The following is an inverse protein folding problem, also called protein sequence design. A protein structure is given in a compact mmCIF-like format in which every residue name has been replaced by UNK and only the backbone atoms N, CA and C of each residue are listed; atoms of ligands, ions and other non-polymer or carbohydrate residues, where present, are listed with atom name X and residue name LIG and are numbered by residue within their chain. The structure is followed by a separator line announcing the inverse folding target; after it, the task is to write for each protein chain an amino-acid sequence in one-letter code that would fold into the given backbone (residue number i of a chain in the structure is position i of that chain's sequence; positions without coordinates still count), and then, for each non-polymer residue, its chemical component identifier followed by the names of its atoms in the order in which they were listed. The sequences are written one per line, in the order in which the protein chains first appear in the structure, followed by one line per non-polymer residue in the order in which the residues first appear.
data_IF_268867100899
#
_entry.id   IF_268867100899
#
_cell.length_a   1.000
_cell.length_b   1.000
_cell.length_c   1.000
_cell.angle_alpha   90.00
_cell.angle_beta   90.00
_cell.angle_gamma   90.00
#
_symmetry.space_group_name_H-M   'P 1'
#
loop_
_entity.id
_entity.type
_entity.pdbx_description
1 polymer ?
#
# COMPACT_ATOMS: atom_id res chain seq x y z
N UNK A 1 -15.93 -12.11 0.27
CA UNK A 1 -14.79 -11.09 0.88
C UNK A 1 -13.18 -11.56 -0.07
N UNK A 2 -12.45 -10.89 -0.25
CA UNK A 2 -11.18 -11.71 -0.80
C UNK A 2 -10.21 -11.62 0.38
N UNK A 3 -10.23 -13.00 0.32
CA UNK A 3 -9.54 -13.81 1.84
C UNK A 3 -7.92 -13.09 2.42
N UNK A 4 -6.90 -13.04 0.90
CA UNK A 4 -5.76 -12.50 1.51
C UNK A 4 -5.44 -11.35 1.23
N UNK A 5 -6.54 -10.60 1.48
CA UNK A 5 -6.66 -8.47 1.82
C UNK A 5 -6.71 -8.29 2.92
N UNK A 6 -6.45 -7.46 3.75
CA UNK A 6 -6.94 -6.92 5.31
C UNK A 6 -6.70 -5.64 5.09
N UNK A 7 -7.58 -4.98 6.30
CA UNK A 7 -7.15 -3.22 6.76
C UNK A 7 -5.81 -3.84 7.70
N UNK A 8 -5.43 -2.64 8.08
CA UNK A 8 -3.93 -2.40 9.14
C UNK A 8 -4.30 -1.48 9.85
N UNK A 9 -3.54 -1.38 11.02
CA UNK A 9 -2.68 -0.29 12.05
C UNK A 9 -1.82 0.76 10.82
N UNK A 10 -2.45 1.74 11.05
CA UNK A 10 -1.65 2.93 10.89
C UNK A 10 -0.44 3.47 11.82
N UNK A 11 0.60 4.06 11.50
CA UNK A 11 1.89 4.92 12.17
C UNK A 11 1.66 6.12 11.12
N UNK A 12 2.30 6.95 11.56
CA UNK A 12 3.26 8.38 10.89
C UNK A 12 4.04 8.08 10.11
N UNK A 13 3.94 8.15 8.82
CA UNK A 13 4.35 7.76 7.58
C UNK A 13 4.53 6.09 7.34
N UNK A 14 3.82 5.24 7.86
CA UNK A 14 3.81 3.95 8.21
C UNK A 14 2.26 3.51 7.46
N UNK A 15 1.81 2.63 6.77
CA UNK A 15 0.64 2.53 6.00
C UNK A 15 0.35 0.81 6.85
N UNK A 16 1.44 0.30 7.20
CA UNK A 16 0.88 -0.76 7.57
C UNK A 16 2.02 -1.21 8.78
N UNK A 17 1.15 -0.70 9.98
CA UNK A 17 1.94 -0.93 11.74
C UNK A 17 2.04 -1.74 12.44
N UNK A 18 2.16 -2.88 11.60
CA UNK A 18 2.34 -4.45 12.12
C UNK A 18 0.86 -5.61 12.59
N UNK A 19 -0.25 -4.67 12.36
CA UNK A 19 -1.20 -5.68 13.06
C UNK A 19 -2.58 -5.45 11.72
N UNK A 20 -3.02 -6.77 11.17
CA UNK A 20 -3.72 -6.94 9.95
C UNK A 20 -5.34 -7.24 10.35
N UNK A 21 -6.47 -6.57 9.68
CA UNK A 21 -7.76 -6.86 10.23
C UNK A 21 -8.29 -7.36 8.91
N UNK A 22 -8.38 -8.82 9.21
CA UNK A 22 -8.58 -9.69 7.91
C UNK A 22 -10.24 -9.77 7.61
N UNK A 23 -10.57 -9.59 6.16
CA UNK A 23 -11.59 -9.99 5.99
C UNK A 23 -12.45 -10.64 5.99
N UNK A 24 -12.06 -11.86 5.93
CA UNK A 24 -12.55 -13.26 6.56
C UNK A 24 -12.49 -13.33 7.76
N UNK A 25 -12.86 -14.43 8.55
CA UNK A 25 -13.12 -14.95 9.34
C UNK A 25 -12.08 -15.57 10.15
N UNK A 26 -11.16 -15.53 11.04
CA UNK A 26 -9.96 -16.22 11.46
C UNK A 26 -10.00 -16.51 12.50
N UNK A 27 -9.26 -17.18 13.19
CA UNK A 27 -8.59 -18.05 14.68
C UNK A 27 -7.30 -17.18 15.16
N UNK A 28 -7.60 -16.16 16.10
CA UNK A 28 -6.48 -15.67 16.55
C UNK A 28 -7.16 -13.72 16.30
N UNK A 29 -6.88 -13.07 17.07
CA UNK A 29 -6.64 -11.68 17.20
C UNK A 29 -6.16 -10.96 17.58
N UNK A 30 -6.27 -9.69 17.83
CA UNK A 30 -6.33 -8.54 18.82
C UNK A 30 -6.88 -7.71 19.21
N UNK A 31 -6.82 -6.63 20.44
CA UNK A 31 -7.74 -5.59 20.54
C UNK A 31 -7.35 -4.73 19.89
N UNK A 32 -8.30 -4.11 19.83
CA UNK A 32 -7.98 -2.40 18.99
C UNK A 32 -7.79 -1.40 20.07
N UNK A 33 -6.99 -0.94 19.64
CA UNK A 33 -6.24 0.19 20.92
C UNK A 33 -6.80 1.37 20.26
N UNK A 34 -7.30 2.39 21.15
CA UNK A 34 -7.69 3.93 21.26
C UNK A 34 -6.27 5.09 20.82
N UNK A 35 -5.65 4.56 21.18
CA UNK A 35 -3.90 5.05 20.67
C UNK A 35 -3.69 4.86 19.37
N UNK A 36 -4.16 4.25 18.46
CA UNK A 36 -4.20 3.89 17.50
C UNK A 36 -5.08 3.84 16.39
N UNK A 37 -4.37 4.26 15.23
CA UNK A 37 -5.30 4.08 13.82
C UNK A 37 -5.36 3.35 13.15
N UNK A 38 -6.46 2.79 12.23
CA UNK A 38 -6.96 1.89 11.49
C UNK A 38 -7.67 1.96 10.23
N UNK A 39 -6.77 0.96 9.29
CA UNK A 39 -7.78 1.44 8.06
C UNK A 39 -8.28 0.00 7.59
N UNK A 40 -10.22 0.47 7.49
CA UNK A 40 -10.45 -0.73 7.51
C UNK A 40 -11.25 -1.16 5.67
N UNK A 41 -11.02 -1.86 5.16
CA UNK A 41 -10.61 -2.36 4.20
C UNK A 41 -11.13 -3.43 3.67
N UNK A 42 -12.72 -3.51 3.55
CA UNK A 42 -13.78 -4.38 2.59
C UNK A 42 -13.12 -5.02 1.51
N UNK A 43 -12.84 -6.28 1.10
CA UNK A 43 -12.83 -6.19 -0.50
C UNK A 43 -13.45 -7.17 -0.94
N UNK A 44 -14.44 -7.06 -1.68
CA UNK A 44 -15.20 -8.25 -2.18
C UNK A 44 -15.34 -8.13 -4.04
N UNK A 45 -15.74 -9.60 -4.14
CA UNK A 45 -15.61 -10.13 -5.69
C UNK A 45 -17.26 -11.01 -5.77
N UNK A 46 -17.16 -11.11 -7.21
CA UNK A 46 -18.80 -11.66 -7.61
C UNK A 46 -18.91 -13.34 -7.09
N UNK A 47 -19.88 -13.85 -7.44
CA UNK A 47 -20.06 -14.99 -6.65
C UNK A 47 -19.27 -16.29 -7.54
N UNK A 48 -18.87 -15.38 -9.00
CA UNK A 48 -17.84 -16.47 -9.77
C UNK A 48 -16.79 -16.32 -9.54
N UNK A 49 -16.33 -15.77 -8.37
CA UNK A 49 -14.70 -14.93 -8.23
C UNK A 49 -14.46 -16.12 -7.30
N UNK A 50 -12.70 -16.52 -7.37
CA UNK A 50 -12.17 -17.46 -6.40
C UNK A 50 -12.01 -16.85 -4.86
N UNK A 51 -12.18 -15.26 -4.32
CA UNK A 51 -11.95 -14.60 -3.69
C UNK A 51 -10.64 -14.64 -3.09
N UNK A 52 -9.69 -14.83 -4.12
CA UNK A 52 -8.48 -14.55 -3.57
C UNK A 52 -7.68 -13.90 -4.65
N UNK A 53 -6.61 -12.78 -4.25
CA UNK A 53 -5.73 -12.12 -5.16
C UNK A 53 -4.32 -12.68 -5.41
N UNK A 54 -4.01 -12.60 -6.72
CA UNK A 54 -2.53 -13.24 -7.15
C UNK A 54 -1.92 -11.25 -7.42
N UNK A 55 -0.08 -11.70 -7.42
CA UNK A 55 0.65 -10.24 -7.82
C UNK A 55 -0.10 -10.75 -9.75
N UNK A 56 0.02 -9.43 -10.52
CA UNK A 56 0.25 -8.95 -11.81
C UNK A 56 1.45 -8.47 -11.78
N UNK A 57 1.48 -8.14 -13.13
CA UNK A 57 3.33 -7.58 -13.70
C UNK A 57 3.32 -6.53 -13.60
N UNK A 58 2.09 -5.63 -13.81
CA UNK A 58 2.50 -4.10 -14.36
C UNK A 58 2.41 -3.69 -12.59
N UNK A 59 3.55 -2.87 -12.33
CA UNK A 59 3.87 -2.13 -11.27
C UNK A 59 3.89 -0.67 -11.21
N UNK A 60 3.39 0.11 -10.70
CA UNK A 60 2.65 1.36 -10.99
C UNK A 60 3.01 2.28 -9.30
N UNK A 61 3.33 1.36 -8.46
CA UNK A 61 3.03 2.13 -6.98
C UNK A 61 4.07 1.57 -6.40
N UNK A 62 5.11 2.47 -5.27
CA UNK A 62 6.34 1.98 -4.59
C UNK A 62 6.08 2.51 -3.88
N UNK A 63 7.14 2.43 -2.80
CA UNK A 63 7.48 2.85 -1.47
C UNK A 63 9.35 2.63 -1.09
N UNK A 64 9.56 3.84 -1.01
CA UNK A 64 11.12 3.81 -0.13
C UNK A 64 10.79 2.46 1.50
N UNK A 65 11.93 1.63 1.16
CA UNK A 65 12.29 0.51 1.98
C UNK A 65 13.14 1.31 2.75
N UNK A 66 14.25 2.12 2.23
CA UNK A 66 15.49 2.58 2.98
C UNK A 66 16.04 3.29 2.15
N UNK A 67 17.07 4.33 2.88
CA UNK A 67 17.43 5.38 1.78
C UNK A 67 19.40 5.31 1.82
N UNK A 68 19.67 3.88 1.68
CA UNK A 68 21.08 3.58 0.94
C UNK A 68 20.72 3.34 0.18
N UNK A 69 22.21 4.07 -0.38
CA UNK A 69 22.60 5.14 -1.76
C UNK A 69 22.92 4.01 -2.78
N UNK A 70 22.17 3.96 -3.97
CA UNK A 70 23.17 3.11 -5.33
C UNK A 70 24.63 3.42 -5.62
N UNK A 71 24.92 2.73 -6.43
CA UNK A 71 26.27 3.72 -7.16
C UNK A 71 26.18 4.37 -8.50
N UNK A 72 24.36 4.44 -8.95
CA UNK A 72 24.45 4.77 -9.92
C UNK A 72 23.34 6.62 -9.16
N UNK A 73 24.15 7.63 -10.36
CA UNK A 73 23.78 9.10 -8.99
C UNK A 73 22.08 9.28 -9.26
N UNK A 74 21.87 9.05 -10.47
CA UNK A 74 20.74 10.00 -11.36
C UNK A 74 19.25 8.70 -10.02
N UNK A 75 19.70 7.50 -10.27
CA UNK A 75 18.98 6.51 -9.04
C UNK A 75 19.25 7.33 -7.77
N UNK A 76 20.00 7.43 -6.68
CA UNK A 76 19.94 8.18 -6.00
C UNK A 76 19.66 9.78 -5.80
N UNK A 77 19.58 10.20 -7.08
CA UNK A 77 19.17 11.70 -6.94
C UNK A 77 17.46 11.62 -6.96
N UNK A 78 17.11 10.85 -8.07
CA UNK A 78 15.09 10.35 -7.79
C UNK A 78 14.94 9.47 -6.54
N UNK A 79 15.85 8.56 -5.78
CA UNK A 79 16.02 8.32 -4.50
C UNK A 79 15.36 9.68 -3.08
N UNK A 80 16.85 10.57 -3.62
CA UNK A 80 16.47 11.60 -2.72
C UNK A 80 14.87 12.46 -2.82
N UNK A 81 14.86 12.84 -4.09
CA UNK A 81 13.47 13.35 -4.15
C UNK A 81 12.02 12.68 -3.77
N UNK A 82 12.08 11.04 -4.42
CA UNK A 82 10.88 10.78 -3.38
C UNK A 82 10.98 10.79 -2.30
N UNK A 83 12.29 10.57 -1.17
CA UNK A 83 11.64 10.51 0.24
C UNK A 83 11.44 12.46 0.52
N UNK A 84 11.71 13.27 -0.01
CA UNK A 84 11.61 14.29 0.20
C UNK A 84 10.28 14.81 0.03
N UNK A 85 9.49 14.07 -1.16
CA UNK A 85 7.65 14.68 -1.64
C UNK A 85 7.00 13.73 -0.84
N UNK A 86 7.40 12.20 -0.84
CA UNK A 86 6.74 11.28 0.04
C UNK A 86 7.05 10.53 1.18
N UNK A 87 8.55 10.49 1.66
CA UNK A 87 8.95 10.25 2.59
C UNK A 87 8.73 8.50 2.65
N UNK A 88 8.36 7.56 3.69
CA UNK A 88 8.02 6.17 3.40
C UNK A 88 6.79 6.00 2.61
N UNK A 89 5.66 6.95 2.58
CA UNK A 89 4.34 6.60 1.88
C UNK A 89 4.58 6.17 0.53
N UNK A 90 3.37 5.68 -0.02
CA UNK A 90 3.28 4.76 -1.24
C UNK A 90 3.14 5.97 -2.13
N UNK A 91 3.28 6.13 -3.72
CA UNK A 91 4.00 6.51 -3.84
C UNK A 91 3.71 6.53 -5.95
N UNK A 92 2.70 6.73 -6.82
CA UNK A 92 2.79 6.40 -8.06
C UNK A 92 3.62 6.81 -8.73
N UNK A 93 3.85 5.85 -9.97
CA UNK A 93 5.15 6.63 -11.18
C UNK A 93 4.43 7.93 -11.74
N UNK A 94 3.31 8.12 -12.02
CA UNK A 94 2.60 9.39 -12.82
C UNK A 94 3.23 10.66 -11.95
N UNK A 95 3.21 10.39 -11.00
CA UNK A 95 3.74 11.53 -9.69
C UNK A 95 5.30 12.01 -10.19
N UNK A 96 5.73 11.08 -10.20
CA UNK A 96 7.34 10.89 -10.55
C UNK A 96 7.76 11.29 -12.33
N UNK A 97 6.52 11.15 -12.92
CA UNK A 97 6.79 11.44 -14.33
C UNK A 97 6.44 13.04 -14.90
N UNK A 98 5.67 13.87 -14.08
CA UNK A 98 6.22 15.11 -14.24
C UNK A 98 7.49 15.76 -13.84
N UNK A 99 8.49 15.29 -13.44
CA UNK A 99 9.94 15.78 -13.07
C UNK A 99 10.95 14.66 -14.42
N UNK A 100 10.64 13.38 -14.47
CA UNK A 100 11.67 12.58 -15.13
C UNK A 100 10.47 11.87 -16.22
N UNK A 101 11.55 11.55 -17.30
CA UNK A 101 10.71 10.78 -18.47
C UNK A 101 10.34 9.35 -18.27
N UNK A 102 9.18 9.21 -18.52
CA UNK A 102 8.59 7.90 -18.27
C UNK A 102 9.65 6.57 -18.28
N UNK A 103 10.35 6.15 -19.63
CA UNK A 103 11.11 5.18 -19.75
C UNK A 103 12.23 5.08 -18.66
N UNK A 104 12.83 6.86 -18.67
CA UNK A 104 14.34 6.69 -17.39
C UNK A 104 13.93 6.88 -16.08
N UNK A 105 12.56 6.96 -16.01
CA UNK A 105 11.94 6.97 -14.07
C UNK A 105 11.72 5.35 -14.06
N UNK A 106 11.23 4.85 -15.05
CA UNK A 106 11.55 3.82 -14.80
C UNK A 106 12.65 2.51 -14.93
N UNK A 107 13.25 3.22 -15.36
CA UNK A 107 14.79 2.10 -15.54
C UNK A 107 15.45 2.61 -13.99
N UNK A 108 15.27 3.81 -13.68
CA UNK A 108 15.87 4.27 -12.39
C UNK A 108 15.28 3.41 -11.01
N UNK A 109 13.87 3.46 -10.94
CA UNK A 109 13.35 2.64 -10.05
C UNK A 109 13.10 1.12 -9.86
N UNK A 110 13.86 0.54 -11.16
CA UNK A 110 14.22 -0.99 -11.63
C UNK A 110 15.48 -0.91 -10.64
N UNK A 111 16.28 -0.05 -10.88
CA UNK A 111 17.69 -0.05 -10.05
C UNK A 111 17.79 0.06 -8.76
N UNK A 112 16.70 1.37 -8.21
CA UNK A 112 16.63 1.43 -6.43
C UNK A 112 15.76 -0.25 -6.20
N UNK A 113 14.75 -0.74 -7.00
CA UNK A 113 13.79 -1.85 -6.43
C UNK A 113 15.05 -3.46 -6.23
N UNK A 114 15.92 -2.72 -6.90
CA UNK A 114 17.18 -4.25 -7.28
C UNK A 114 18.08 -4.20 -5.89
N UNK A 115 18.25 -2.70 -5.38
CA UNK A 115 19.21 -2.22 -4.49
C UNK A 115 18.54 -2.38 -3.32
N UNK A 116 16.75 -2.51 -3.13
CA UNK A 116 16.36 -3.13 -2.27
C UNK A 116 15.67 -1.37 -1.22
N UNK A 117 15.84 -0.88 -1.66
CA UNK A 117 16.03 0.64 -1.73
C UNK A 117 14.50 0.67 -1.85
N UNK A 118 14.16 0.91 -2.63
CA UNK A 118 12.41 1.61 -3.08
C UNK A 118 11.99 -0.76 -3.06
N UNK A 119 10.56 -0.71 -2.85
CA UNK A 119 9.81 -1.41 -2.85
C UNK A 119 8.74 -1.69 -3.94
N UNK A 120 8.37 -2.17 -5.03
CA UNK A 120 7.28 -2.09 -5.78
C UNK A 120 6.06 -3.18 -5.85
N UNK A 121 4.97 -2.47 -5.42
CA UNK A 121 3.57 -3.38 -5.44
C UNK A 121 3.33 -3.12 -6.26
N UNK A 122 3.00 -4.48 -6.71
CA UNK A 122 2.12 -5.22 -8.40
C UNK A 122 0.76 -5.03 -8.31
N UNK A 123 0.05 -5.07 -9.24
CA UNK A 123 -1.48 -4.78 -9.80
C UNK A 123 -1.87 -6.27 -9.19
N UNK A 124 -2.81 -6.25 -8.21
CA UNK A 124 -3.41 -7.62 -7.44
C UNK A 124 -4.54 -8.18 -8.87
N UNK A 125 -5.06 -9.16 -9.07
CA UNK A 125 -5.66 -9.56 -10.16
C UNK A 125 -6.34 -10.92 -9.10
N UNK A 126 -7.72 -10.93 -9.13
CA UNK A 126 -8.13 -11.70 -8.77
C UNK A 126 -8.21 -12.97 -9.25
N UNK A 127 -8.19 -14.30 -8.59
CA UNK A 127 -7.53 -15.22 -9.74
C UNK A 127 -8.46 -15.60 -10.44
N UNK A 128 -9.69 -15.89 -10.28
CA UNK A 128 -10.68 -15.98 -11.82
C UNK A 128 -10.41 -14.62 -12.64
N UNK A 129 -10.05 -13.70 -12.73
CA UNK A 129 -9.93 -12.54 -12.89
C UNK A 129 -11.78 -11.56 -13.37
N UNK A 130 -12.09 -11.99 -12.29
CA UNK A 130 -13.51 -11.21 -11.44
C UNK A 130 -13.22 -9.72 -11.17
N UNK A 131 -14.29 -8.86 -10.90
CA UNK A 131 -14.46 -7.57 -10.64
C UNK A 131 -13.81 -7.51 -9.16
N UNK A 132 -13.31 -6.77 -8.47
CA UNK A 132 -13.33 -6.16 -7.24
C UNK A 132 -13.90 -5.05 -6.64
N UNK A 133 -14.87 -5.45 -5.70
CA UNK A 133 -15.16 -3.88 -5.08
C UNK A 133 -14.08 -3.59 -3.90
N UNK A 134 -13.66 -2.72 -3.75
CA UNK A 134 -13.08 -2.11 -2.65
C UNK A 134 -14.18 -0.76 -1.70
N UNK A 135 -14.19 -0.84 -0.19
CA UNK A 135 -14.23 0.38 0.54
C UNK A 135 -13.07 0.38 1.24
N UNK A 136 -12.86 1.77 1.97
CA UNK A 136 -11.99 2.09 3.20
C UNK A 136 -12.43 3.29 3.85
N UNK A 137 -12.19 3.02 5.36
CA UNK A 137 -12.04 4.21 5.52
C UNK A 137 -10.96 4.23 6.68
N UNK A 138 -10.27 5.36 7.24
CA UNK A 138 -9.46 5.11 9.05
C UNK A 138 -10.37 5.31 9.72
N UNK A 139 -9.82 4.71 11.26
CA UNK A 139 -11.02 4.92 11.68
C UNK A 139 -9.73 4.82 13.19
N UNK A 140 -10.57 5.69 14.43
CA UNK A 140 -9.63 5.52 15.71
C UNK A 140 -11.06 5.26 16.99
N UNK A 141 -10.63 3.98 17.58
CA UNK A 141 -11.34 2.92 18.82
C UNK A 141 -11.40 4.29 19.67
N UNK A 142 -12.50 4.38 20.63
CA UNK A 142 -13.00 5.08 21.47
C UNK A 142 -14.47 4.25 22.40
N UNK A 143 -14.23 4.92 23.43
CA UNK A 143 -15.16 4.60 24.49
C UNK A 143 -16.80 4.43 24.19
N UNK A 144 -16.97 4.66 23.10
CA UNK A 144 -18.36 4.89 22.03
C UNK A 144 -18.44 4.26 20.82
N UNK A 145 -17.05 3.38 20.91
CA UNK A 145 -17.22 3.21 19.28
C UNK A 145 -16.08 3.36 18.15
N UNK A 146 -16.06 4.16 17.72
CA UNK A 146 -15.08 4.68 16.72
C UNK A 146 -15.39 5.95 16.19
N UNK A 147 -13.88 6.94 16.25
CA UNK A 147 -13.59 8.43 15.40
C UNK A 147 -13.41 8.01 13.77
N UNK A 148 -14.49 8.16 13.00
CA UNK A 148 -13.62 7.72 11.37
C UNK A 148 -13.66 9.30 10.86
N UNK A 149 -11.98 9.13 10.39
CA UNK A 149 -11.05 10.37 10.30
C UNK A 149 -11.22 10.65 8.72
N UNK A 150 -12.13 9.31 7.93
CA UNK A 150 -12.36 9.75 6.53
C UNK A 150 -13.90 10.19 5.98
N UNK A 151 -14.49 10.06 6.60
CA UNK A 151 -16.02 10.27 6.18
C UNK A 151 -15.73 11.66 5.79
N UNK A 152 -16.43 11.95 4.61
CA UNK A 152 -17.32 12.92 4.44
C UNK A 152 -18.55 13.67 5.14
N UNK A 153 -18.39 14.95 5.79
CA UNK A 153 -19.55 15.28 6.74
C UNK A 153 -20.71 15.36 5.62
#
# INVERSE_FOLDING_TARGET
PIANLSGHSLDQYTIHAGRSIPNIWSIGGFSLSDSSAYACEPFVTTEQGGGFVRNGQIKNIFAINSRKKTKDEQADKLLDFIWENFNMLPFALRWITKEWEEKEARRLLEILVKKKAVQAYPVLIEVNEQRVAQAEHTFIPNDNGATVTTSAE
#
